data_IF_939539103107
#
_entry.id   IF_939539103107
#
_cell.length_a   1.000
_cell.length_b   1.000
_cell.length_c   1.000
_cell.angle_alpha   90.00
_cell.angle_beta   90.00
_cell.angle_gamma   90.00
#
_symmetry.space_group_name_H-M   'P 1'
#
loop_
_entity.id
_entity.type
_entity.pdbx_description
1 polymer ?
#
# COMPACT_ATOMS: atom_id res chain seq x y z
N UNK A 1 11.53 -27.62 -9.58
CA UNK A 1 10.05 -27.87 -10.07
C UNK A 1 9.61 -26.73 -8.74
N UNK A 2 8.62 -25.60 -9.45
CA UNK A 2 7.77 -24.72 -9.10
C UNK A 2 6.80 -25.76 -8.25
N UNK A 3 6.61 -25.29 -7.08
CA UNK A 3 5.01 -26.49 -6.77
C UNK A 3 4.38 -24.70 -5.72
N UNK A 4 2.81 -24.66 -6.06
CA UNK A 4 1.80 -24.33 -5.32
C UNK A 4 1.44 -24.98 -4.47
N UNK A 5 1.18 -24.47 -3.00
CA UNK A 5 0.51 -25.46 -1.86
C UNK A 5 -0.41 -24.73 -1.57
N UNK A 6 -1.61 -25.00 -1.61
CA UNK A 6 -3.10 -23.90 -0.75
C UNK A 6 -2.71 -24.33 0.57
N UNK A 7 -3.24 -23.06 1.49
CA UNK A 7 -2.70 -23.07 2.93
C UNK A 7 -3.74 -22.39 3.83
N UNK A 8 -4.03 -22.06 4.64
CA UNK A 8 -4.68 -21.13 4.98
C UNK A 8 -4.11 -20.23 5.58
N UNK A 9 -4.84 -18.92 6.01
CA UNK A 9 -3.83 -17.57 6.15
C UNK A 9 -3.27 -17.73 7.53
N UNK A 10 -3.51 -18.12 8.04
CA UNK A 10 -2.35 -17.95 9.82
C UNK A 10 -1.24 -19.29 8.90
N UNK A 11 -1.58 -19.97 8.51
CA UNK A 11 -0.16 -21.18 7.99
C UNK A 11 0.30 -20.31 7.17
N UNK A 12 -0.22 -19.46 6.02
CA UNK A 12 0.71 -18.19 5.14
C UNK A 12 1.84 -17.69 5.99
N UNK A 13 1.09 -17.02 7.15
CA UNK A 13 1.14 -16.10 7.98
C UNK A 13 2.86 -16.55 8.80
N UNK A 14 2.31 -17.61 9.44
CA UNK A 14 3.18 -18.45 10.24
C UNK A 14 4.35 -19.17 9.22
N UNK A 15 4.45 -19.05 7.68
CA UNK A 15 5.61 -19.87 7.39
C UNK A 15 5.97 -18.90 6.38
N UNK A 16 5.60 -17.66 6.58
CA UNK A 16 6.52 -16.05 6.19
C UNK A 16 7.39 -15.77 7.07
N UNK A 17 6.43 -15.87 8.31
CA UNK A 17 7.41 -15.31 9.47
C UNK A 17 8.71 -16.34 9.88
N UNK A 18 8.64 -17.62 10.12
CA UNK A 18 9.51 -18.75 9.70
C UNK A 18 10.88 -18.73 8.71
N UNK A 19 10.27 -17.61 7.26
CA UNK A 19 11.04 -17.85 6.33
C UNK A 19 11.84 -16.16 6.72
N UNK A 20 11.54 -15.36 7.91
CA UNK A 20 12.14 -14.21 7.63
C UNK A 20 11.35 -12.92 6.64
N UNK A 21 10.24 -13.38 6.24
CA UNK A 21 9.49 -12.48 5.56
C UNK A 21 8.85 -11.50 6.24
N UNK A 22 8.75 -10.48 6.26
CA UNK A 22 8.07 -9.10 6.70
C UNK A 22 6.62 -8.79 5.57
N UNK A 23 5.59 -9.66 5.67
CA UNK A 23 4.68 -9.64 4.97
C UNK A 23 3.79 -7.91 5.15
N UNK A 24 3.71 -7.91 3.72
CA UNK A 24 2.94 -6.72 3.45
C UNK A 24 1.44 -6.90 4.15
N UNK A 25 0.84 -6.10 5.01
CA UNK A 25 -0.99 -6.26 5.34
C UNK A 25 -1.42 -6.46 4.35
N UNK A 26 -1.24 -6.65 3.40
CA UNK A 26 -2.54 -7.23 2.16
C UNK A 26 -2.08 -8.77 2.01
N UNK A 27 -1.06 -9.00 2.85
CA UNK A 27 -0.80 -10.20 2.22
C UNK A 27 -1.12 -10.98 3.60
N UNK A 28 -2.12 -10.66 4.49
CA UNK A 28 -2.60 -11.22 5.19
C UNK A 28 -3.86 -11.61 5.95
N UNK A 29 -4.26 -12.77 6.58
CA UNK A 29 -5.62 -12.93 7.47
C UNK A 29 -6.72 -11.55 7.49
N UNK A 30 -6.00 -10.67 8.28
CA UNK A 30 -6.73 -9.84 8.57
C UNK A 30 -6.95 -8.69 7.46
N UNK A 31 -6.45 -8.45 6.41
CA UNK A 31 -6.85 -7.91 5.12
C UNK A 31 -7.60 -8.62 4.44
N UNK A 32 -7.44 -9.95 4.12
CA UNK A 32 -8.31 -10.89 3.55
C UNK A 32 -9.62 -10.87 4.24
N UNK A 33 -10.11 -10.98 5.81
CA UNK A 33 -11.43 -10.59 6.33
C UNK A 33 -11.71 -9.32 5.79
N UNK A 34 -11.30 -8.28 6.11
CA UNK A 34 -11.74 -7.10 5.51
C UNK A 34 -11.87 -6.73 3.73
N UNK A 35 -11.22 -7.55 2.94
CA UNK A 35 -11.69 -7.59 1.91
C UNK A 35 -13.10 -8.10 1.72
N UNK A 36 -12.98 -9.05 2.51
CA UNK A 36 -14.61 -10.06 2.06
C UNK A 36 -15.72 -9.28 2.39
N UNK A 37 -15.42 -8.16 3.25
CA UNK A 37 -17.19 -7.15 3.76
C UNK A 37 -17.06 -6.70 2.36
N UNK A 38 -16.16 -6.44 1.46
CA UNK A 38 -16.25 -5.55 0.32
C UNK A 38 -17.04 -6.20 -0.87
N UNK A 39 -17.57 -5.15 -1.48
CA UNK A 39 -18.48 -6.04 -2.39
C UNK A 39 -18.09 -6.26 -3.76
N UNK A 40 -18.22 -7.09 -4.54
CA UNK A 40 -17.34 -7.54 -5.81
C UNK A 40 -15.86 -8.07 -5.06
N UNK A 41 -15.84 -8.06 -3.94
CA UNK A 41 -14.26 -9.10 -3.75
C UNK A 41 -14.30 -9.99 -2.57
N UNK A 42 -13.81 -11.50 -2.40
CA UNK A 42 -13.88 -12.58 -2.56
C UNK A 42 -12.63 -13.16 -2.11
N UNK A 43 -12.05 -13.48 -0.85
CA UNK A 43 -10.88 -14.26 -0.68
C UNK A 43 -10.95 -15.45 -1.44
N UNK A 44 -9.64 -15.81 -1.95
CA UNK A 44 -9.79 -16.67 -3.13
C UNK A 44 -8.63 -17.88 -2.28
N UNK A 45 -7.80 -17.57 -2.31
CA UNK A 45 -6.67 -18.40 -1.44
C UNK A 45 -5.36 -18.24 -1.11
N UNK A 46 -4.79 -18.63 -0.10
CA UNK A 46 -3.09 -18.74 -0.10
C UNK A 46 -2.43 -19.43 0.07
N UNK A 47 -0.92 -19.53 -0.65
CA UNK A 47 -0.46 -20.33 -1.03
C UNK A 47 1.62 -20.11 -0.48
N UNK A 48 1.72 -20.95 -0.45
CA UNK A 48 3.21 -21.27 -0.33
C UNK A 48 3.89 -21.43 -1.46
N UNK A 49 4.63 -21.11 -2.43
CA UNK A 49 5.45 -21.58 -3.79
C UNK A 49 7.00 -21.90 -3.32
N UNK A 50 6.99 -23.05 -3.48
CA UNK A 50 8.07 -24.23 -2.99
C UNK A 50 8.68 -24.24 -4.32
N UNK A 51 10.63 -24.02 -4.69
CA UNK A 51 11.17 -24.52 -5.45
C UNK A 51 11.72 -26.02 -4.83
N UNK A 52 11.82 -27.35 -5.42
CA UNK A 52 12.27 -28.21 -5.27
C UNK A 52 11.81 -28.52 -3.58
N UNK A 53 10.95 -28.08 -2.76
CA UNK A 53 10.47 -28.34 -1.62
C UNK A 53 10.69 -26.98 -0.52
N UNK A 54 11.54 -25.71 -0.90
CA UNK A 54 11.95 -25.58 -0.28
C UNK A 54 11.20 -23.79 -0.71
N UNK A 55 10.49 -22.86 0.80
CA UNK A 55 10.36 -21.79 0.31
C UNK A 55 10.66 -21.18 -0.25
N UNK A 56 10.01 -19.90 -1.19
CA UNK A 56 10.30 -19.36 -2.09
C UNK A 56 9.81 -17.64 -2.47
N UNK A 57 8.91 -18.23 -2.04
CA UNK A 57 8.43 -17.03 -1.86
C UNK A 57 6.31 -17.52 -1.28
N UNK A 58 5.56 -16.46 -0.95
CA UNK A 58 4.40 -16.55 -0.26
C UNK A 58 3.37 -15.78 -1.18
N UNK A 59 2.07 -16.01 -1.08
CA UNK A 59 0.91 -15.10 -1.76
C UNK A 59 0.05 -15.27 -1.51
N UNK A 60 -1.21 -14.51 -1.11
CA UNK A 60 -2.14 -14.16 -0.72
C UNK A 60 -3.36 -13.21 -2.74
N UNK A 61 -4.74 -14.00 -2.80
CA UNK A 61 -5.47 -13.35 -3.45
C UNK A 61 -6.56 -13.49 -3.12
N UNK A 62 -7.48 -12.20 -3.51
CA UNK A 62 -8.97 -11.91 -3.52
C UNK A 62 -9.35 -11.84 -4.95
N UNK A 63 -10.00 -12.58 -4.93
CA UNK A 63 -11.18 -12.30 -6.10
C UNK A 63 -11.42 -11.08 -6.18
N UNK A 64 -11.59 -10.66 -7.41
CA UNK A 64 -12.90 -9.61 -7.86
C UNK A 64 -13.42 -9.24 -9.24
N UNK A 65 -14.86 -9.20 -8.53
CA UNK A 65 -15.34 -9.02 -9.63
C UNK A 65 -15.80 -7.94 -9.94
N UNK A 66 -15.75 -7.25 -11.46
CA UNK A 66 -16.01 -6.40 -12.04
C UNK A 66 -16.68 -6.22 -13.65
N UNK A 67 -18.17 -5.30 -13.54
CA UNK A 67 -18.22 -5.50 -15.16
C UNK A 67 -18.23 -6.87 -15.81
N UNK A 68 -18.97 -7.92 -14.71
CA UNK A 68 -18.96 -9.09 -15.45
C UNK A 68 -17.82 -10.04 -16.01
N UNK A 69 -16.68 -9.41 -15.33
CA UNK A 69 -15.81 -10.16 -15.21
C UNK A 69 -14.98 -10.47 -13.94
N UNK A 70 -14.19 -11.41 -13.64
CA UNK A 70 -13.13 -11.80 -12.59
C UNK A 70 -11.90 -11.54 -13.08
N UNK A 71 -11.12 -10.99 -12.12
CA UNK A 71 -9.47 -11.36 -12.03
C UNK A 71 -8.68 -11.08 -10.75
N UNK A 72 -7.37 -12.27 -10.86
CA UNK A 72 -7.02 -12.41 -9.59
C UNK A 72 -5.81 -10.97 -9.05
N UNK A 73 -6.37 -10.31 -7.91
CA UNK A 73 -5.31 -9.90 -7.38
C UNK A 73 -4.65 -9.73 -5.90
N UNK A 74 -3.21 -9.69 -6.46
CA UNK A 74 -2.60 -9.49 -4.92
C UNK A 74 -1.51 -8.74 -4.72
N UNK A 75 -1.87 -8.06 -3.87
CA UNK A 75 -0.88 -6.45 -3.43
C UNK A 75 0.32 -6.74 -2.88
N UNK A 76 1.38 -6.28 -3.83
CA UNK A 76 2.22 -6.48 -2.64
C UNK A 76 2.72 -7.93 -2.54
N UNK A 77 2.25 -8.89 -3.48
CA UNK A 77 2.31 -10.27 -3.42
C UNK A 77 2.78 -10.80 -5.07
N UNK A 78 4.19 -11.38 -5.35
CA UNK A 78 4.68 -12.46 -4.55
C UNK A 78 5.26 -11.80 -3.32
N UNK A 79 5.35 -11.73 -2.08
CA UNK A 79 6.05 -11.79 -1.16
C UNK A 79 7.32 -12.80 -0.93
N UNK A 80 8.66 -12.32 -1.43
CA UNK A 80 9.50 -13.02 -1.35
C UNK A 80 10.48 -13.08 -0.37
N UNK A 81 10.89 -14.72 -0.33
CA UNK A 81 12.48 -14.73 0.61
C UNK A 81 13.27 -13.81 0.25
N UNK A 82 13.86 -14.22 -0.88
CA UNK A 82 14.58 -12.74 -1.75
C UNK A 82 14.20 -12.48 -3.00
N UNK A 83 14.80 -11.20 -3.16
CA UNK A 83 14.20 -10.72 -4.68
C UNK A 83 15.09 -11.58 -5.56
N UNK A 84 14.15 -12.07 -6.66
CA UNK A 84 14.11 -12.99 -7.60
C UNK A 84 15.33 -13.26 -8.70
N UNK A 85 15.62 -13.66 -9.49
CA UNK A 85 16.29 -13.38 -10.77
C UNK A 85 14.87 -13.39 -11.81
N UNK A 86 14.76 -12.69 -13.05
CA UNK A 86 14.12 -12.26 -14.15
C UNK A 86 13.38 -14.11 -14.30
N UNK A 87 14.75 -15.24 -14.42
CA UNK A 87 14.01 -16.61 -14.87
C UNK A 87 13.62 -17.40 -13.61
N UNK A 88 13.63 -16.77 -12.55
CA UNK A 88 13.05 -17.17 -11.20
C UNK A 88 11.68 -16.83 -10.99
N UNK A 89 11.66 -15.75 -11.19
CA UNK A 89 10.16 -14.56 -11.30
C UNK A 89 9.32 -15.62 -12.16
N UNK A 90 9.83 -15.36 -13.79
CA UNK A 90 9.16 -16.19 -14.39
C UNK A 90 8.53 -17.53 -14.28
N UNK A 91 9.32 -18.50 -14.03
CA UNK A 91 9.19 -20.12 -13.50
C UNK A 91 7.65 -19.61 -12.69
N UNK A 92 8.31 -18.66 -11.50
CA UNK A 92 6.82 -18.68 -10.86
C UNK A 92 5.59 -18.69 -11.06
N UNK A 93 5.68 -17.39 -11.82
CA UNK A 93 4.83 -16.39 -12.66
C UNK A 93 3.54 -17.72 -13.02
N UNK A 94 4.61 -18.45 -14.16
CA UNK A 94 3.84 -19.16 -15.04
C UNK A 94 3.42 -20.19 -14.14
N UNK A 95 3.85 -20.98 -13.41
CA UNK A 95 3.06 -22.00 -12.04
C UNK A 95 2.31 -21.41 -11.25
N UNK A 96 1.77 -20.19 -10.96
CA UNK A 96 0.51 -19.61 -10.60
C UNK A 96 -0.21 -19.59 -11.57
N UNK A 97 -0.15 -18.92 -12.63
CA UNK A 97 -0.82 -19.15 -13.93
C UNK A 97 -1.51 -20.44 -14.22
N UNK A 98 -0.56 -21.45 -13.89
CA UNK A 98 -1.52 -22.80 -14.33
C UNK A 98 -2.15 -23.01 -13.59
N UNK A 99 -1.47 -23.25 -11.88
CA UNK A 99 -2.56 -23.36 -10.77
C UNK A 99 -3.98 -22.87 -10.64
N UNK A 100 -3.81 -21.20 -11.03
CA UNK A 100 -5.51 -20.56 -11.38
C UNK A 100 -6.20 -20.87 -12.69
N UNK A 101 -5.69 -21.56 -13.73
CA UNK A 101 -6.36 -21.58 -14.90
C UNK A 101 -6.95 -23.01 -14.56
N UNK A 102 -6.11 -23.89 -13.67
CA UNK A 102 -7.04 -25.48 -13.17
C UNK A 102 -7.87 -25.08 -12.31
N UNK A 103 -7.34 -24.06 -11.39
CA UNK A 103 -8.69 -24.49 -10.15
C UNK A 103 -10.03 -23.75 -10.50
N UNK A 104 -9.38 -22.47 -11.43
CA UNK A 104 -10.90 -21.48 -12.22
C UNK A 104 -10.82 -21.03 -13.37
N UNK A 105 -11.65 -21.41 -14.32
CA UNK A 105 -12.14 -20.92 -15.72
C UNK A 105 -12.74 -19.43 -15.31
N UNK A 106 -13.19 -19.32 -14.59
CA UNK A 106 -13.99 -17.58 -15.10
C UNK A 106 -12.45 -16.61 -15.10
N UNK A 107 -11.42 -16.98 -14.21
CA UNK A 107 -10.40 -15.57 -14.05
C UNK A 107 -10.16 -15.17 -15.44
N UNK A 108 -9.87 -13.76 -15.38
CA UNK A 108 -9.58 -13.36 -17.05
C UNK A 108 -7.46 -12.96 -17.08
N UNK A 109 -7.19 -12.39 -15.75
CA UNK A 109 -6.62 -11.88 -15.38
C UNK A 109 -5.87 -12.66 -14.15
N UNK A 110 -4.41 -12.02 -13.71
CA UNK A 110 -3.85 -12.02 -12.62
C UNK A 110 -3.36 -10.57 -12.64
N UNK A 111 -3.60 -9.81 -11.39
CA UNK A 111 -2.36 -8.32 -11.18
C UNK A 111 -1.76 -8.55 -9.89
N UNK A 112 -0.54 -8.91 -9.97
CA UNK A 112 0.29 -9.09 -9.01
C UNK A 112 1.45 -8.03 -9.23
N UNK A 113 2.52 -8.02 -8.33
CA UNK A 113 3.53 -7.45 -8.25
C UNK A 113 4.69 -7.88 -8.67
N UNK A 114 5.63 -7.76 -9.98
CA UNK A 114 6.40 -7.97 -10.43
C UNK A 114 7.86 -7.18 -10.69
N UNK A 115 9.17 -8.11 -10.59
CA UNK A 115 10.33 -6.84 -10.53
C UNK A 115 10.54 -7.18 -12.19
N UNK A 116 10.20 -7.65 -12.88
CA UNK A 116 10.33 -7.95 -14.24
C UNK A 116 9.28 -7.47 -15.34
N UNK A 117 9.62 -7.29 -16.27
CA UNK A 117 8.04 -6.81 -17.31
C UNK A 117 7.68 -8.25 -17.84
N UNK A 118 8.98 -9.39 -17.99
CA UNK A 118 8.77 -10.40 -19.40
C UNK A 118 6.60 -11.21 -18.83
N UNK A 119 6.37 -11.01 -20.02
CA UNK A 119 5.53 -12.26 -19.86
C UNK A 119 4.01 -11.06 -19.40
N UNK A 120 3.98 -9.97 -18.70
CA UNK A 120 3.15 -8.84 -18.14
C UNK A 120 3.02 -7.86 -19.14
N UNK A 121 1.87 -7.22 -18.86
CA UNK A 121 0.89 -6.14 -19.39
C UNK A 121 1.31 -5.13 -18.35
N UNK A 122 0.77 -3.84 -18.99
CA UNK A 122 0.41 -2.43 -17.75
C UNK A 122 -0.76 -2.87 -17.52
N UNK A 123 -1.02 -2.39 -16.00
CA UNK A 123 -2.17 -2.54 -15.47
C UNK A 123 -3.14 -1.32 -16.30
N UNK A 124 -3.96 -2.06 -16.42
CA UNK A 124 -5.71 -1.21 -16.83
C UNK A 124 -6.48 -0.15 -15.84
N UNK A 125 -6.22 0.17 -15.04
CA UNK A 125 -7.17 1.16 -14.00
C UNK A 125 -6.87 1.53 -12.78
N UNK A 126 -5.15 1.37 -12.39
CA UNK A 126 -4.26 2.02 -11.08
C UNK A 126 -2.86 2.87 -11.13
N UNK A 127 -2.30 3.84 -10.65
CA UNK A 127 -1.16 4.30 -11.44
C UNK A 127 0.05 3.13 -10.14
N UNK A 128 0.67 2.73 -10.91
CA UNK A 128 1.78 1.65 -10.41
C UNK A 128 2.86 2.02 -10.09
N UNK A 129 3.37 1.80 -8.77
CA UNK A 129 5.56 2.29 -8.50
C UNK A 129 6.00 1.45 -8.76
N UNK A 130 7.21 2.36 -8.81
CA UNK A 130 8.77 0.82 -9.34
C UNK A 130 9.85 1.71 -7.59
N UNK A 131 9.01 2.16 -7.09
CA UNK A 131 9.85 3.20 -5.72
C UNK A 131 8.85 3.83 -4.91
N UNK A 132 9.41 3.78 -3.85
CA UNK A 132 8.88 4.18 -2.57
C UNK A 132 9.99 5.07 -1.45
N UNK A 133 9.46 5.58 -0.53
CA UNK A 133 10.09 6.09 0.68
C UNK A 133 9.75 5.38 1.84
N UNK A 134 11.09 4.63 2.41
CA UNK A 134 10.70 3.70 3.87
C UNK A 134 11.65 4.61 5.10
N UNK A 135 11.35 4.93 5.97
CA UNK A 135 11.88 5.78 6.88
C UNK A 135 12.51 4.86 8.29
N UNK A 136 13.32 4.95 8.23
CA UNK A 136 13.95 4.08 9.76
C UNK A 136 13.53 4.73 10.62
N UNK A 137 12.39 4.01 11.78
CA UNK A 137 12.35 4.89 12.83
C UNK A 137 12.62 4.10 14.24
N UNK A 138 13.90 3.63 14.09
CA UNK A 138 14.42 3.49 15.22
C UNK A 138 15.53 4.44 15.91
N UNK A 139 15.95 3.90 17.12
CA UNK A 139 16.63 4.85 18.22
C UNK A 139 16.14 6.19 18.65
N UNK A 140 14.85 6.29 18.75
CA UNK A 140 14.41 7.51 19.32
C UNK A 140 14.24 8.78 18.47
N UNK A 141 13.55 9.72 18.62
CA UNK A 141 13.35 11.20 17.83
C UNK A 141 14.32 11.99 17.35
N UNK A 142 15.50 11.91 18.31
CA UNK A 142 16.77 12.10 17.42
C UNK A 142 17.64 11.60 16.44
N UNK A 143 17.76 10.20 16.36
CA UNK A 143 18.18 9.71 15.58
C UNK A 143 17.27 9.64 14.47
N UNK A 144 15.86 9.39 14.34
CA UNK A 144 15.11 9.91 13.47
C UNK A 144 14.85 11.29 12.42
N UNK A 145 15.24 11.96 13.05
CA UNK A 145 15.86 13.48 12.66
C UNK A 145 16.99 13.29 11.95
N UNK A 146 17.84 12.74 12.66
CA UNK A 146 19.02 12.71 12.81
C UNK A 146 19.40 12.20 10.64
N UNK A 147 18.81 10.82 10.59
CA UNK A 147 18.96 10.47 9.04
C UNK A 147 17.64 10.99 8.10
N UNK A 148 17.26 12.15 8.50
CA UNK A 148 16.65 12.80 6.98
C UNK A 148 17.81 13.77 6.77
N UNK A 149 17.32 14.19 5.01
CA UNK A 149 18.27 15.08 4.41
C UNK A 149 18.25 16.34 5.27
N UNK A 150 18.67 17.37 4.74
CA UNK A 150 18.75 18.31 5.57
C UNK A 150 17.57 19.06 5.16
N UNK A 151 16.97 19.01 4.21
CA UNK A 151 15.97 20.33 3.76
C UNK A 151 14.60 19.78 5.07
N UNK A 152 14.72 17.81 4.83
CA UNK A 152 13.44 17.36 5.93
C UNK A 152 13.88 18.06 7.18
N UNK A 153 15.57 17.62 7.80
CA UNK A 153 15.14 18.61 9.02
C UNK A 153 14.75 19.41 9.65
N UNK A 154 15.41 20.47 8.72
CA UNK A 154 15.11 21.98 8.70
C UNK A 154 13.80 22.16 9.05
N UNK A 155 12.69 21.81 7.69
CA UNK A 155 10.99 21.77 7.44
C UNK A 155 10.75 21.37 9.07
N UNK A 156 10.97 19.77 9.42
CA UNK A 156 10.70 19.36 10.69
C UNK A 156 10.63 20.42 12.11
N UNK A 157 11.95 20.90 12.22
CA UNK A 157 12.34 21.98 13.29
C UNK A 157 11.51 23.06 13.06
N UNK A 158 11.33 23.98 12.20
CA UNK A 158 10.31 24.65 12.01
C UNK A 158 8.97 24.40 12.25
N UNK A 159 8.63 23.18 11.50
CA UNK A 159 6.66 23.20 12.16
C UNK A 159 7.10 22.74 13.99
N UNK A 160 8.22 21.86 14.20
CA UNK A 160 7.80 22.19 15.80
C UNK A 160 7.95 23.05 16.53
N UNK A 161 8.53 24.16 16.15
CA UNK A 161 8.78 25.45 16.80
C UNK A 161 7.73 26.54 16.42
N UNK A 162 7.36 26.48 15.28
CA UNK A 162 6.19 27.54 14.71
C UNK A 162 4.74 26.73 14.41
N UNK A 163 4.52 25.76 13.86
CA UNK A 163 2.87 25.02 14.08
C UNK A 163 2.29 24.92 14.94
N UNK A 164 1.13 25.55 15.53
CA UNK A 164 0.22 25.32 16.42
C UNK A 164 -0.39 24.03 16.39
N UNK A 165 -0.86 23.35 15.22
CA UNK A 165 -1.48 22.33 15.48
C UNK A 165 -0.56 20.72 16.78
N UNK A 166 -1.30 20.37 17.32
CA UNK A 166 -1.57 19.48 17.99
C UNK A 166 -1.36 18.13 17.39
N UNK A 167 -0.37 17.00 17.39
CA UNK A 167 -0.94 15.62 16.89
C UNK A 167 -1.03 14.47 17.95
N UNK A 168 -1.96 13.85 17.32
CA UNK A 168 -2.18 12.57 18.53
C UNK A 168 -2.61 11.05 17.41
N UNK A 169 -2.61 10.08 18.27
CA UNK A 169 -3.58 8.88 17.59
C UNK A 169 -4.86 9.42 17.71
N UNK A 170 -5.61 9.24 17.01
CA UNK A 170 -7.50 9.58 17.39
C UNK A 170 -7.75 8.11 16.63
N UNK A 171 -7.71 7.01 16.81
CA UNK A 171 -7.61 5.85 16.09
C UNK A 171 -9.55 5.53 16.44
N UNK A 172 -9.65 5.71 17.87
CA UNK A 172 -10.78 5.65 19.04
C UNK A 172 -11.84 6.70 18.29
N UNK A 173 -11.28 7.70 17.91
CA UNK A 173 -12.59 8.82 17.81
C UNK A 173 -12.55 9.01 15.91
N UNK A 174 -11.76 8.53 15.00
CA UNK A 174 -11.79 8.42 13.80
C UNK A 174 -12.86 7.21 13.71
N UNK A 175 -12.94 5.59 14.11
CA UNK A 175 -13.78 4.89 14.39
C UNK A 175 -15.42 5.03 14.88
N UNK A 176 -15.26 6.11 15.81
CA UNK A 176 -16.43 6.65 16.13
C UNK A 176 -17.40 7.29 15.29
N UNK A 177 -16.78 8.45 14.90
CA UNK A 177 -17.35 9.35 13.62
C UNK A 177 -15.91 9.90 12.64
N UNK A 178 -15.88 9.25 11.76
CA UNK A 178 -14.84 9.70 10.63
C UNK A 178 -15.82 11.07 9.85
N UNK A 179 -16.51 11.40 10.15
CA UNK A 179 -17.34 12.87 9.08
C UNK A 179 -16.01 14.05 8.94
N UNK A 180 -15.35 14.13 9.86
CA UNK A 180 -14.70 15.81 10.07
C UNK A 180 -13.25 15.04 9.28
N UNK A 181 -12.40 13.95 9.32
CA UNK A 181 -11.67 13.47 8.79
C UNK A 181 -11.87 13.30 6.98
N UNK A 182 -13.25 12.63 6.76
CA UNK A 182 -13.49 13.01 5.37
C UNK A 182 -13.44 14.06 4.67
N UNK A 183 -13.90 15.09 5.48
CA UNK A 183 -14.38 16.56 4.89
C UNK A 183 -12.68 17.29 4.66
N UNK A 184 -11.67 16.58 5.49
CA UNK A 184 -10.29 16.96 4.98
C UNK A 184 -9.65 16.14 3.55
N UNK A 185 -10.66 15.18 3.52
CA UNK A 185 -10.30 14.70 2.46
C UNK A 185 -10.67 15.28 1.00
N UNK A 186 -11.76 15.80 1.18
CA UNK A 186 -12.50 16.08 -0.11
C UNK A 186 -11.98 17.30 -0.44
N UNK A 187 -11.77 18.26 0.36
CA UNK A 187 -11.09 19.17 0.36
C UNK A 187 -9.46 18.79 -0.28
N UNK A 188 -8.88 17.96 0.55
CA UNK A 188 -7.68 17.47 -0.53
C UNK A 188 -7.98 17.08 -1.70
N UNK A 189 -8.70 16.31 -2.11
CA UNK A 189 -9.39 15.91 -3.89
C UNK A 189 -9.58 16.82 -4.45
N UNK A 190 -10.21 17.88 -3.90
CA UNK A 190 -10.69 18.83 -4.85
C UNK A 190 -9.34 19.89 -5.61
N UNK A 191 -8.35 19.96 -4.07
CA UNK A 191 -7.30 20.51 -4.44
C UNK A 191 -5.95 20.19 -5.70
N UNK A 192 -6.35 18.41 -5.15
CA UNK A 192 -5.39 17.82 -5.70
C UNK A 192 -6.12 17.18 -7.50
N UNK A 193 -7.07 17.50 -7.41
CA UNK A 193 -7.86 16.60 -9.19
C UNK A 193 -8.22 15.19 -8.85
N UNK A 194 -8.26 14.50 -7.61
CA UNK A 194 -8.86 13.21 -7.32
C UNK A 194 -10.31 13.04 -6.47
N UNK A 195 -11.25 12.03 -6.96
CA UNK A 195 -12.46 11.83 -6.33
C UNK A 195 -11.88 11.03 -5.23
N UNK A 196 -11.95 11.61 -3.91
CA UNK A 196 -12.10 10.71 -2.84
C UNK A 196 -12.83 9.11 -2.71
N UNK A 197 -12.81 7.99 -2.03
CA UNK A 197 -13.50 6.75 -2.07
C UNK A 197 -14.48 7.59 -1.01
N UNK A 198 -15.73 6.53 -0.89
CA UNK A 198 -16.47 6.98 -0.24
C UNK A 198 -16.32 6.94 1.18
N UNK A 199 -16.75 7.70 2.01
CA UNK A 199 -16.31 8.08 3.67
C UNK A 199 -16.23 6.79 4.34
N UNK A 200 -17.38 5.29 4.11
CA UNK A 200 -17.35 3.80 4.33
C UNK A 200 -15.83 3.49 3.92
N UNK A 201 -15.33 3.41 3.02
CA UNK A 201 -14.26 2.34 2.68
C UNK A 201 -13.06 3.11 3.89
N UNK A 202 -13.31 4.37 4.23
CA UNK A 202 -12.10 4.65 5.77
C UNK A 202 -12.91 3.99 6.92
N UNK A 203 -13.68 3.99 7.19
CA UNK A 203 -14.55 3.55 8.31
C UNK A 203 -14.26 2.23 8.17
N UNK A 204 -15.25 1.93 7.60
CA UNK A 204 -14.66 0.07 7.23
C UNK A 204 -13.39 -0.35 7.22
N UNK A 205 -12.64 -0.47 6.86
CA UNK A 205 -11.05 -0.63 6.85
C UNK A 205 -10.53 0.22 8.21
N UNK A 206 -10.87 0.87 8.98
CA UNK A 206 -10.37 1.45 10.24
C UNK A 206 -11.05 0.07 11.33
N UNK A 207 -12.44 -0.20 11.24
CA UNK A 207 -12.86 -0.71 12.15
C UNK A 207 -12.70 -2.46 11.64
N UNK A 208 -12.97 -2.97 10.40
CA UNK A 208 -12.09 -4.25 10.11
C UNK A 208 -10.95 -4.67 10.44
N UNK A 209 -9.81 -3.69 9.83
CA UNK A 209 -8.42 -4.02 10.79
C UNK A 209 -8.40 -4.03 11.82
N UNK A 210 -8.38 -3.10 12.26
CA UNK A 210 -8.56 -2.80 13.89
C UNK A 210 -7.12 -1.87 14.45
N UNK A 211 -7.09 -1.30 15.46
CA UNK A 211 -6.06 -0.54 16.01
C UNK A 211 -4.85 -1.19 16.26
N UNK A 212 -5.27 -2.77 16.03
CA UNK A 212 -3.26 -3.29 16.09
C UNK A 212 -3.14 -2.97 14.71
N UNK A 213 -3.61 -3.03 13.57
CA UNK A 213 -3.35 -3.29 12.14
C UNK A 213 -3.47 -1.90 11.55
N UNK A 214 -4.59 -0.73 12.03
CA UNK A 214 -5.07 0.10 11.43
C UNK A 214 -5.20 1.78 12.47
N UNK A 215 -4.49 2.84 11.92
CA UNK A 215 -4.05 3.67 12.86
C UNK A 215 -4.84 5.15 11.91
N UNK A 216 -5.62 5.92 12.74
CA UNK A 216 -5.69 7.12 12.21
C UNK A 216 -5.04 8.17 13.30
N UNK A 217 -3.93 9.00 12.66
CA UNK A 217 -3.36 10.39 13.55
C UNK A 217 -3.65 11.34 12.72
N UNK A 218 -3.57 12.73 13.59
CA UNK A 218 -4.68 13.69 13.35
C UNK A 218 -3.94 15.12 13.87
N UNK A 219 -3.55 15.85 13.15
CA UNK A 219 -2.93 17.16 13.70
C UNK A 219 -4.52 17.88 13.70
N UNK A 220 -4.56 18.41 14.82
CA UNK A 220 -5.59 19.68 15.18
C UNK A 220 -4.89 20.89 15.36
N UNK A 221 -5.62 22.11 15.05
CA UNK A 221 -5.56 23.47 15.73
C UNK A 221 -6.86 23.93 16.23
N UNK A 222 -7.22 24.56 17.25
CA UNK A 222 -8.08 24.60 17.83
C UNK A 222 -9.49 23.15 18.09
N UNK A 223 -8.50 22.52 18.66
CA UNK A 223 -9.95 21.08 17.93
C UNK A 223 -10.39 20.89 17.01
N UNK A 224 -9.95 21.85 15.62
CA UNK A 224 -10.30 21.37 14.19
C UNK A 224 -9.45 20.03 13.92
N UNK A 225 -9.87 19.14 13.22
CA UNK A 225 -8.39 18.47 12.49
C UNK A 225 -8.16 19.37 11.22
N UNK A 226 -6.73 19.69 11.14
CA UNK A 226 -6.51 19.92 9.75
C UNK A 226 -5.82 19.31 8.75
N UNK A 227 -4.77 18.15 9.32
CA UNK A 227 -4.58 17.06 8.65
C UNK A 227 -4.95 15.96 9.32
N UNK A 228 -4.67 14.58 8.68
CA UNK A 228 -4.79 13.10 9.34
C UNK A 228 -4.00 12.28 8.31
N UNK A 229 -3.93 11.13 8.86
CA UNK A 229 -3.01 9.94 7.93
C UNK A 229 -3.76 8.93 8.63
N UNK A 230 -4.17 7.92 8.10
CA UNK A 230 -4.62 6.79 8.45
C UNK A 230 -3.35 5.95 8.27
N UNK A 231 -2.63 4.80 8.71
CA UNK A 231 -1.34 4.09 8.67
C UNK A 231 -2.00 3.08 9.09
N UNK A 232 -1.50 1.56 8.28
CA UNK A 232 -1.43 0.26 8.86
C UNK A 232 -0.35 0.06 9.26
N UNK A 233 -0.41 -0.77 9.89
CA UNK A 233 0.62 -1.64 10.97
C UNK A 233 0.65 -3.10 10.79
N UNK A 234 1.88 -3.70 10.08
CA UNK A 234 1.77 -5.11 10.10
C UNK A 234 3.23 -5.81 10.66
N UNK A 235 3.57 -6.64 12.16
CA UNK A 235 4.93 -6.32 12.68
C UNK A 235 5.48 -5.36 13.05
N UNK A 236 6.76 -5.17 12.30
CA UNK A 236 7.61 -4.00 12.64
C UNK A 236 7.64 -2.83 11.17
N UNK A 237 6.35 -3.37 10.81
CA UNK A 237 6.67 -2.78 9.76
C UNK A 237 5.31 -1.30 9.33
N UNK A 238 5.33 -0.73 9.16
CA UNK A 238 4.34 0.53 9.19
C UNK A 238 4.19 1.37 7.67
N UNK A 239 2.82 1.95 7.27
CA UNK A 239 2.50 2.08 5.66
C UNK A 239 1.50 3.34 5.96
N UNK A 240 1.76 4.11 5.03
CA UNK A 240 0.85 5.37 5.40
C UNK A 240 0.08 5.64 4.35
N UNK A 241 -0.60 4.46 4.38
CA UNK A 241 -1.52 4.53 3.42
C UNK A 241 -2.85 5.54 2.72
N UNK A 242 -3.30 6.79 3.43
CA UNK A 242 -4.04 7.76 2.93
C UNK A 242 -3.65 8.76 4.30
N UNK A 243 -3.27 10.03 3.07
CA UNK A 243 -3.37 11.42 3.89
C UNK A 243 -4.27 12.39 3.36
N UNK A 244 -4.59 13.29 3.99
CA UNK A 244 -5.44 14.53 4.02
C UNK A 244 -4.87 15.95 4.99
N UNK A 245 -5.59 17.24 4.23
CA UNK A 245 -4.46 18.19 4.72
C UNK A 245 -5.71 19.37 3.80
N UNK A 246 -6.14 20.02 5.07
CA UNK A 246 -6.78 21.35 4.64
C UNK A 246 -5.87 22.21 3.87
N UNK A 247 -6.46 23.07 2.79
CA UNK A 247 -5.59 23.96 2.14
C UNK A 247 -4.76 25.55 3.24
N UNK A 248 -5.66 26.11 3.99
CA UNK A 248 -5.45 26.74 4.89
C UNK A 248 -3.81 26.67 6.00
N UNK A 249 -3.86 25.73 6.25
CA UNK A 249 -2.53 25.24 6.78
C UNK A 249 -1.21 24.65 6.18
N UNK A 250 -1.15 24.67 4.97
CA UNK A 250 -0.14 24.75 3.60
C UNK A 250 1.06 25.39 4.07
N UNK A 251 0.99 26.73 4.58
CA UNK A 251 2.12 27.24 5.12
C UNK A 251 2.89 26.60 6.55
N UNK A 252 2.20 26.18 7.16
CA UNK A 252 2.19 26.03 8.40
C UNK A 252 3.11 24.45 8.89
N UNK A 253 3.85 23.76 7.68
CA UNK A 253 4.15 22.78 7.78
C UNK A 253 3.81 21.81 8.59
N UNK A 254 2.09 21.76 8.73
CA UNK A 254 1.35 20.75 9.69
C UNK A 254 1.93 19.14 9.22
N UNK A 255 1.67 18.79 7.67
CA UNK A 255 2.41 17.49 7.47
C UNK A 255 3.57 17.29 7.91
N UNK A 256 4.62 18.20 7.72
CA UNK A 256 5.83 17.69 8.74
C UNK A 256 5.62 17.67 9.95
N UNK A 257 5.26 18.62 10.52
CA UNK A 257 4.94 17.80 11.90
C UNK A 257 3.70 16.38 11.95
N UNK A 258 3.03 16.48 11.43
CA UNK A 258 2.18 15.02 11.69
C UNK A 258 3.29 13.94 11.01
N UNK A 259 3.76 13.98 10.33
CA UNK A 259 4.87 12.61 9.60
C UNK A 259 5.55 12.60 10.72
N UNK A 260 6.72 13.47 11.05
CA UNK A 260 7.70 13.30 12.28
C UNK A 260 7.02 12.88 13.43
N UNK A 261 6.05 13.17 13.86
CA UNK A 261 5.15 13.19 15.04
C UNK A 261 4.44 11.35 15.11
N UNK A 262 3.85 10.61 13.68
CA UNK A 262 3.90 9.32 13.38
C UNK A 262 5.29 8.45 13.96
N UNK A 263 5.70 9.28 13.28
CA UNK A 263 7.39 8.33 12.78
C UNK A 263 8.12 8.42 14.95
N UNK A 264 7.92 9.20 15.22
CA UNK A 264 8.06 9.19 17.34
C UNK A 264 6.86 8.10 17.95
N UNK A 265 5.75 8.36 17.36
CA UNK A 265 4.76 6.81 18.36
C UNK A 265 5.23 5.83 17.90
N UNK A 266 5.30 5.71 16.64
CA UNK A 266 4.96 4.46 15.58
C UNK A 266 7.05 3.74 16.17
N UNK A 267 7.78 4.30 16.65
CA UNK A 267 8.82 4.18 16.92
C UNK A 267 9.23 3.58 18.50
N UNK A 268 8.46 4.51 18.99
CA UNK A 268 7.95 4.41 20.33
C UNK A 268 7.63 3.16 21.04
N UNK A 269 6.47 2.60 20.03
CA UNK A 269 6.11 1.30 19.72
C UNK A 269 6.58 0.07 19.31
N UNK A 270 8.06 0.12 19.07
CA UNK A 270 9.00 -0.72 18.38
C UNK A 270 8.87 -1.06 16.85
N UNK A 271 7.78 -0.26 16.15
CA UNK A 271 7.97 -0.30 14.57
C UNK A 271 9.23 0.18 14.47
N UNK A 272 10.00 -0.65 13.58
CA UNK A 272 11.00 -0.20 12.56
C UNK A 272 11.62 0.36 11.48
N UNK A 273 10.24 0.76 10.72
CA UNK A 273 10.00 0.87 9.21
C UNK A 273 8.46 1.52 9.04
N UNK A 274 8.76 2.77 8.02
CA UNK A 274 7.32 4.01 8.21
C UNK A 274 8.07 4.03 6.56
N UNK A 275 6.91 2.99 5.47
CA UNK A 275 6.21 3.20 3.91
C UNK A 275 5.78 4.82 3.83
N UNK A 276 6.28 5.46 3.02
CA UNK A 276 5.49 6.80 2.25
C UNK A 276 4.38 6.50 1.12
N UNK A 277 4.79 4.69 0.85
CA UNK A 277 3.99 4.32 -0.73
C UNK A 277 4.69 5.14 -1.92
N UNK A 278 4.45 4.99 -3.03
CA UNK A 278 4.62 5.37 -4.05
C UNK A 278 5.03 6.61 -4.64
N UNK A 279 6.58 6.76 -5.12
CA UNK A 279 6.95 7.98 -6.06
C UNK A 279 6.90 8.31 -7.25
N UNK A 280 6.94 9.35 -7.43
CA UNK A 280 7.89 9.79 -9.37
C UNK A 280 8.85 9.37 -9.32
N UNK A 281 8.66 8.39 -10.78
CA UNK A 281 9.90 7.72 -11.46
C UNK A 281 9.16 7.68 -12.91
N UNK A 282 10.66 7.08 -14.00
CA UNK A 282 10.63 7.34 -15.23
C UNK A 282 9.34 6.18 -15.51
N UNK A 283 8.93 4.89 -14.60
CA UNK A 283 8.05 4.14 -14.88
C UNK A 283 6.56 4.92 -14.20
N UNK A 284 6.29 5.92 -12.83
CA UNK A 284 5.25 6.20 -12.78
C UNK A 284 5.38 8.16 -12.89
N UNK A 285 5.52 8.50 -13.84
CA UNK A 285 6.27 9.95 -14.38
C UNK A 285 4.84 10.98 -12.99
N UNK A 286 3.65 10.23 -13.20
CA UNK A 286 2.38 10.80 -12.43
C UNK A 286 2.49 11.59 -11.19
N UNK A 287 3.05 10.38 -10.71
CA UNK A 287 3.49 10.32 -8.82
C UNK A 287 4.51 11.81 -8.68
N UNK A 288 5.42 12.23 -9.84
CA UNK A 288 6.91 13.30 -9.61
C UNK A 288 6.45 14.18 -9.18
N UNK A 289 5.12 14.63 -8.59
CA UNK A 289 4.11 15.54 -7.63
C UNK A 289 4.72 15.57 -6.16
N UNK A 290 4.94 14.38 -5.85
CA UNK A 290 5.21 13.83 -4.47
C UNK A 290 6.36 13.57 -4.01
N UNK A 291 7.21 13.69 -4.71
CA UNK A 291 8.67 13.55 -4.69
C UNK A 291 8.88 14.78 -3.89
N UNK A 292 9.05 16.26 -3.98
CA UNK A 292 9.31 17.31 -2.99
C UNK A 292 8.88 16.70 -1.72
N UNK A 293 7.34 16.01 -1.25
CA UNK A 293 7.25 16.37 0.18
C UNK A 293 7.93 14.92 0.58
N UNK A 294 7.94 13.73 0.37
CA UNK A 294 7.96 12.22 0.54
C UNK A 294 9.70 11.97 0.36
N UNK A 295 10.32 12.31 -0.57
CA UNK A 295 12.05 12.08 -0.03
C UNK A 295 12.90 13.33 0.35
N UNK A 296 12.20 14.00 1.08
CA UNK A 296 13.14 15.05 2.59
C UNK A 296 13.42 13.96 3.62
N UNK A 297 12.48 12.93 3.48
CA UNK A 297 12.50 12.30 4.94
C UNK A 297 13.23 11.28 5.13
N UNK A 298 14.09 10.49 3.71
CA UNK A 298 15.30 9.48 4.16
C UNK A 298 16.23 10.35 3.13
N UNK A 299 16.94 9.51 3.44
CA UNK A 299 18.40 9.69 1.98
C UNK A 299 18.49 8.96 0.69
N UNK A 300 17.78 7.63 1.08
CA UNK A 300 17.69 6.33 -0.03
C UNK A 300 16.42 6.47 -0.12
N UNK A 301 16.72 5.73 -1.39
CA UNK A 301 14.84 5.94 -2.04
C UNK A 301 14.67 4.02 -2.28
N UNK A 302 13.62 3.50 -2.18
CA UNK A 302 13.62 2.26 -1.79
C UNK A 302 12.95 1.90 -3.06
N UNK A 303 13.59 0.75 -4.07
CA UNK A 303 12.75 0.18 -5.15
C UNK A 303 11.66 -1.07 -4.55
N UNK A 304 10.99 -0.89 -5.58
CA UNK A 304 9.94 -1.60 -5.33
C UNK A 304 9.26 -2.67 -6.67
N UNK A 305 8.88 -3.96 -6.19
CA UNK A 305 8.08 -4.30 -7.32
C UNK A 305 7.06 -3.50 -8.04
N UNK A 306 6.58 -3.13 -9.40
CA UNK A 306 5.47 -2.82 -9.47
C UNK A 306 4.25 -3.54 -9.85
N UNK A 307 3.08 -3.29 -9.83
CA UNK A 307 1.75 -4.19 -10.20
C UNK A 307 1.78 -4.06 -11.29
N UNK A 308 1.29 -5.46 -11.90
CA UNK A 308 1.29 -5.54 -13.98
C UNK A 308 0.09 -6.50 -13.75
N UNK A 309 -0.35 -6.62 -14.53
CA UNK A 309 -1.50 -7.82 -15.41
C UNK A 309 -0.43 -8.74 -15.73
N UNK A 310 -0.99 -10.15 -15.69
CA UNK A 310 -0.75 -11.35 -16.28
C UNK A 310 -1.97 -11.76 -16.77
N UNK A 311 -2.19 -11.79 -18.34
CA UNK A 311 -3.46 -12.10 -18.73
C UNK A 311 -3.38 -13.52 -19.17
N UNK A 312 -4.10 -14.09 -18.11
CA UNK A 312 -4.82 -15.80 -18.49
C UNK A 312 -5.77 -15.92 -19.82
N UNK A 313 -6.74 -14.93 -19.88
CA UNK A 313 -7.79 -14.71 -21.05
C UNK A 313 -7.77 -13.58 -22.34
N UNK A 314 -6.12 -14.06 -22.67
CA UNK A 314 -5.32 -13.05 -23.86
C UNK A 314 -6.39 -12.45 -24.45
N UNK A 315 -6.91 -12.66 -25.89
CA UNK A 315 -8.16 -12.22 -26.44
C UNK A 315 -8.83 -11.27 -25.35
N UNK A 316 -9.66 -11.67 -24.67
CA UNK A 316 -10.22 -10.73 -23.89
C UNK A 316 -9.38 -9.89 -23.33
N UNK A 317 -8.72 -9.96 -22.90
CA UNK A 317 -7.90 -8.75 -22.03
C UNK A 317 -7.36 -7.44 -23.54
N UNK A 318 -7.37 -8.19 -24.50
CA UNK A 318 -6.61 -7.35 -25.53
C UNK A 318 -8.00 -6.48 -25.64
N UNK A 319 -9.42 -7.20 -25.11
CA UNK A 319 -10.41 -6.53 -25.63
C UNK A 319 -10.20 -5.28 -24.51
N UNK A 320 -10.21 -5.24 -23.53
CA UNK A 320 -10.30 -4.87 -22.18
C UNK A 320 -9.27 -3.57 -22.71
N UNK A 321 -8.07 -3.98 -23.21
CA UNK A 321 -7.26 -3.02 -23.44
C UNK A 321 -7.75 -1.74 -24.39
N UNK A 322 -7.88 -2.17 -25.49
CA UNK A 322 -8.87 -1.61 -26.45
C UNK A 322 -10.15 -0.13 -26.03
N UNK A 323 -10.74 -1.15 -24.85
CA UNK A 323 -11.81 -0.31 -24.57
C UNK A 323 -11.64 0.97 -23.70
N UNK A 324 -10.47 0.62 -22.74
CA UNK A 324 -9.93 1.67 -21.91
C UNK A 324 -8.98 2.68 -22.89
N UNK A 325 -8.59 1.97 -24.06
CA UNK A 325 -7.21 2.89 -24.64
C UNK A 325 -8.76 4.52 -25.29
N UNK A 326 -10.06 3.83 -25.84
CA UNK A 326 -11.10 4.35 -26.15
C UNK A 326 -11.43 5.39 -25.25
N UNK A 327 -12.27 5.00 -24.18
CA UNK A 327 -12.13 5.84 -22.55
C UNK A 327 -11.36 6.42 -22.23
N UNK A 328 -9.90 6.73 -22.37
CA UNK A 328 -8.84 7.44 -22.21
C UNK A 328 -8.90 8.99 -23.67
N UNK A 329 -9.22 8.52 -24.68
CA UNK A 329 -9.19 9.08 -25.61
C UNK A 329 -10.39 10.21 -26.02
N UNK A 330 -11.30 10.29 -24.89
CA UNK A 330 -12.62 10.21 -25.58
C UNK A 330 -12.56 11.81 -24.16
N UNK A 331 -11.89 11.76 -23.11
CA UNK A 331 -11.76 12.43 -21.76
C UNK A 331 -10.56 13.18 -22.21
#
# INVERSE_FOLDING_TARGET
>A
MITLEKVDGATLEAEAEKAGITLPIEQTKVWSGFQADIDGRTPWGDYLIKRDGALVAVISFIDFETHGYHYLRSMHGPAWVAKPTEAEEREVVDAIVDTVKKADKSIAFLRIDTWFADGTEKVLSTVPYDQTVVIDITGGDDEILARMKRRGRRDVRKSLRECPAEVADETDKALADFSEYYDVMVETGQRDGFTPAPMSDYSDMIGALGADHCRVFAARIEDRVVAWSIVTVNGTHAVRYYAGMRNEVMRLHVTDKLLYSECCILGSQGITEYDLMGIGSDFAPSLKGLNEFKCKFTEEITPVAPARDVPIKKVFYKTLQTVQGVRKALR
#
